data_IF_256350240572
#
_entry.id   IF_256350240572
#
_cell.length_a   1.000
_cell.length_b   1.000
_cell.length_c   1.000
_cell.angle_alpha   90.00
_cell.angle_beta   90.00
_cell.angle_gamma   90.00
#
_symmetry.space_group_name_H-M   'P 1'
#
loop_
_entity.id
_entity.type
_entity.pdbx_description
1 polymer ?
#
# COMPACT_ATOMS: atom_id res chain seq x y z
N UNK A 1 -1.12 50.37 -33.68
CA UNK A 1 -1.41 50.38 -32.04
C UNK A 1 -1.42 51.61 -31.01
N UNK A 2 -0.89 52.67 -31.39
CA UNK A 2 -1.28 53.98 -31.09
C UNK A 2 -2.83 54.28 -30.99
N UNK A 3 -3.70 53.97 -31.69
CA UNK A 3 -5.15 54.31 -31.70
C UNK A 3 -5.76 53.98 -30.69
N UNK A 4 -5.44 52.29 -30.21
CA UNK A 4 -6.16 51.59 -29.21
C UNK A 4 -6.27 52.21 -27.70
N UNK A 5 -6.83 52.78 -27.27
CA UNK A 5 -7.06 53.21 -25.54
C UNK A 5 -6.53 52.06 -24.73
N UNK A 6 -6.23 52.13 -23.59
CA UNK A 6 -5.65 51.51 -23.01
C UNK A 6 -5.40 49.62 -23.00
N UNK A 7 -4.26 50.18 -24.42
CA UNK A 7 -4.23 48.83 -25.04
C UNK A 7 -3.47 47.81 -23.90
N UNK A 8 -2.64 48.36 -22.95
CA UNK A 8 -1.90 47.20 -22.01
C UNK A 8 -3.54 46.37 -21.50
N UNK A 9 -3.61 47.27 -20.13
CA UNK A 9 -5.28 46.57 -20.32
C UNK A 9 -5.86 45.89 -20.78
N UNK A 10 -6.25 45.87 -22.15
CA UNK A 10 -7.02 45.33 -22.83
C UNK A 10 -6.28 44.00 -23.15
N UNK A 11 -4.95 43.62 -24.00
CA UNK A 11 -4.38 42.70 -23.53
C UNK A 11 -4.09 41.73 -22.93
N UNK A 12 -3.95 42.45 -21.60
CA UNK A 12 -4.01 41.77 -20.13
C UNK A 12 -5.15 40.96 -19.63
N UNK A 13 -6.23 41.68 -19.96
CA UNK A 13 -7.73 41.32 -19.49
C UNK A 13 -8.03 40.14 -20.67
N UNK A 14 -7.52 40.09 -21.66
CA UNK A 14 -7.95 39.26 -22.95
C UNK A 14 -7.20 38.01 -22.38
N UNK A 15 -6.01 38.11 -22.32
CA UNK A 15 -4.61 37.13 -22.11
C UNK A 15 -5.49 36.58 -20.79
N UNK A 16 -5.98 36.84 -19.71
CA UNK A 16 -6.37 36.41 -18.26
C UNK A 16 -7.70 35.94 -18.79
N UNK A 17 -8.64 36.19 -19.61
CA UNK A 17 -9.53 35.42 -19.80
C UNK A 17 -9.40 34.39 -20.69
N UNK A 18 -8.70 34.09 -21.55
CA UNK A 18 -8.08 33.25 -22.23
C UNK A 18 -7.64 31.70 -21.40
N UNK A 19 -6.82 32.56 -20.51
CA UNK A 19 -6.20 31.50 -19.77
C UNK A 19 -6.85 31.05 -18.21
N UNK A 20 -7.75 31.53 -18.34
CA UNK A 20 -9.02 31.33 -17.05
C UNK A 20 -9.20 30.14 -16.31
N UNK A 21 -9.83 29.18 -17.65
CA UNK A 21 -10.40 27.70 -18.05
C UNK A 21 -9.10 26.83 -17.62
N UNK A 22 -7.77 27.24 -17.69
CA UNK A 22 -6.42 26.69 -17.81
C UNK A 22 -6.09 26.48 -16.07
N UNK A 23 -6.46 28.08 -15.47
CA UNK A 23 -5.79 28.04 -14.12
C UNK A 23 -6.62 27.36 -13.22
N UNK A 24 -7.97 27.42 -13.57
CA UNK A 24 -9.30 26.85 -12.77
C UNK A 24 -8.91 24.79 -12.66
N UNK A 25 -8.49 24.57 -14.31
CA UNK A 25 -8.29 23.15 -14.29
C UNK A 25 -6.88 22.51 -13.92
N UNK A 26 -6.39 23.70 -13.44
CA UNK A 26 -5.22 23.22 -12.74
C UNK A 26 -5.54 23.23 -11.35
N UNK A 27 -5.96 24.24 -10.66
CA UNK A 27 -5.96 24.56 -9.44
C UNK A 27 -7.06 23.58 -8.46
N UNK A 28 -8.33 23.40 -9.21
CA UNK A 28 -9.08 22.38 -8.74
C UNK A 28 -9.19 20.91 -8.24
N UNK A 29 -8.26 20.38 -8.93
CA UNK A 29 -8.20 18.88 -9.08
C UNK A 29 -7.18 18.88 -8.03
N UNK A 30 -6.08 19.44 -7.47
CA UNK A 30 -5.62 19.60 -6.08
C UNK A 30 -6.03 19.65 -5.39
N UNK A 31 -7.27 20.60 -5.01
CA UNK A 31 -8.02 21.05 -4.02
C UNK A 31 -8.81 20.01 -3.69
N UNK A 32 -9.68 18.83 -4.81
CA UNK A 32 -10.04 17.78 -5.06
C UNK A 32 -9.82 16.93 -4.08
N UNK A 33 -8.48 16.60 -4.54
CA UNK A 33 -7.41 15.40 -4.37
C UNK A 33 -6.88 15.36 -2.65
N UNK A 34 -6.92 16.47 -2.33
CA UNK A 34 -6.49 16.55 -0.41
C UNK A 34 -7.69 16.42 -0.06
N UNK A 35 -9.02 16.72 -0.47
CA UNK A 35 -10.23 17.19 0.26
C UNK A 35 -10.68 15.52 0.49
N UNK A 36 -10.44 14.58 -0.70
CA UNK A 36 -11.27 13.69 -0.96
C UNK A 36 -9.85 12.79 0.10
N UNK A 37 -8.78 12.93 0.18
CA UNK A 37 -8.05 11.89 0.85
C UNK A 37 -7.70 12.19 2.22
N UNK A 38 -8.88 13.62 3.03
CA UNK A 38 -8.91 13.51 3.90
C UNK A 38 -10.24 12.79 4.70
N UNK A 39 -10.87 12.92 4.11
CA UNK A 39 -12.23 12.61 4.24
C UNK A 39 -12.48 11.12 4.27
N UNK A 40 -11.58 10.29 3.39
CA UNK A 40 -11.11 9.13 2.99
C UNK A 40 -10.42 8.51 3.96
N UNK A 41 -9.03 9.15 4.56
CA UNK A 41 -8.41 8.74 5.59
C UNK A 41 -9.73 9.06 7.17
N UNK A 42 -10.33 9.73 7.42
CA UNK A 42 -11.00 10.22 8.60
C UNK A 42 -12.24 8.91 8.62
N UNK A 43 -12.40 8.73 7.59
CA UNK A 43 -14.06 7.38 7.39
C UNK A 43 -13.45 6.04 6.97
N UNK A 44 -12.63 5.86 6.92
CA UNK A 44 -11.69 4.50 6.78
C UNK A 44 -11.76 3.84 8.16
N UNK A 45 -12.67 2.92 8.21
CA UNK A 45 -12.76 1.68 9.66
C UNK A 45 -11.82 0.93 9.23
N UNK A 46 -11.31 0.29 8.05
CA UNK A 46 -9.88 -0.52 8.15
C UNK A 46 -9.15 -0.13 8.26
N UNK A 47 -8.35 1.23 7.98
CA UNK A 47 -7.40 2.21 8.42
C UNK A 47 -7.09 2.47 10.04
N UNK A 48 -8.82 2.49 10.48
CA UNK A 48 -8.38 2.69 12.14
C UNK A 48 -8.15 1.72 12.75
N UNK A 49 -8.61 0.41 12.56
CA UNK A 49 -8.32 -1.13 12.71
C UNK A 49 -6.89 -1.52 12.49
N UNK A 50 -6.64 -0.59 11.32
CA UNK A 50 -4.84 -1.08 11.33
C UNK A 50 -3.98 -0.05 12.17
N UNK A 51 -4.58 1.08 12.63
CA UNK A 51 -3.49 1.81 13.72
C UNK A 51 -3.52 1.24 15.13
N UNK A 52 -4.99 0.49 15.38
CA UNK A 52 -4.92 -0.32 16.77
C UNK A 52 -4.23 -1.86 17.00
N UNK A 53 -3.96 -2.40 15.76
CA UNK A 53 -3.54 -3.45 15.57
C UNK A 53 -2.17 -3.49 15.57
N UNK A 54 -1.58 -2.12 15.15
CA UNK A 54 -0.24 -1.45 15.37
C UNK A 54 -0.10 -1.19 16.69
N UNK A 55 -0.60 -0.52 17.45
CA UNK A 55 -0.40 0.19 19.25
C UNK A 55 -0.09 -1.19 19.86
N UNK A 56 -1.63 -2.76 19.53
CA UNK A 56 -1.96 -3.53 20.00
C UNK A 56 -0.09 -4.63 20.24
N UNK A 57 0.34 -4.21 19.01
CA UNK A 57 1.57 -5.20 18.48
C UNK A 57 3.12 -4.33 19.35
N UNK A 58 3.06 -2.95 19.04
CA UNK A 58 4.35 -1.67 19.51
C UNK A 58 3.90 -2.46 21.07
N UNK A 59 2.64 -2.61 21.75
CA UNK A 59 2.74 -2.22 23.34
C UNK A 59 3.23 -3.66 23.52
N UNK A 60 2.63 -4.57 23.74
CA UNK A 60 3.07 -6.07 23.36
C UNK A 60 4.54 -6.03 23.19
N UNK A 61 5.31 -5.66 22.09
CA UNK A 61 6.78 -5.94 21.66
C UNK A 61 7.93 -4.91 22.43
N UNK A 62 7.04 -3.99 23.39
CA UNK A 62 7.63 -2.90 23.87
C UNK A 62 7.18 -3.40 26.04
N UNK A 63 6.65 -3.78 26.15
CA UNK A 63 6.80 -4.63 27.38
C UNK A 63 8.02 -4.93 28.49
N UNK A 64 7.93 -3.88 29.13
CA UNK A 64 8.82 -3.42 30.33
C UNK A 64 10.00 -2.95 30.17
N UNK A 65 9.48 -1.58 28.90
CA UNK A 65 10.35 -0.41 28.67
C UNK A 65 9.72 0.77 28.95
N UNK A 66 9.99 1.95 28.86
CA UNK A 66 9.87 3.41 28.96
C UNK A 66 8.13 3.82 27.62
N UNK A 67 8.19 2.73 27.05
CA UNK A 67 7.38 2.83 26.05
C UNK A 67 6.32 1.81 25.88
N UNK A 68 6.41 1.16 27.16
CA UNK A 68 4.81 -0.02 27.48
C UNK A 68 3.99 0.78 27.60
N UNK A 69 2.89 -0.01 27.67
CA UNK A 69 1.30 0.40 27.84
C UNK A 69 1.32 2.26 26.97
N UNK A 70 1.75 2.33 25.67
CA UNK A 70 0.86 3.38 25.21
C UNK A 70 -0.14 3.82 24.69
N UNK A 71 -0.87 4.85 25.21
CA UNK A 71 -2.12 5.06 24.30
C UNK A 71 -2.13 5.41 23.11
N UNK A 72 -1.33 5.72 22.33
CA UNK A 72 -1.15 6.05 21.00
C UNK A 72 0.23 6.36 20.48
N UNK A 73 0.12 6.71 18.96
CA UNK A 73 1.86 6.63 18.24
C UNK A 73 1.38 7.51 17.20
N UNK A 74 2.23 8.69 17.25
CA UNK A 74 2.11 9.38 15.83
C UNK A 74 2.32 8.87 14.68
N UNK A 75 1.67 9.10 13.60
CA UNK A 75 1.53 8.19 12.32
C UNK A 75 2.50 8.37 11.47
N UNK A 76 3.43 9.33 11.47
CA UNK A 76 5.05 8.94 10.83
C UNK A 76 5.64 8.17 11.02
N UNK A 77 5.20 7.42 12.59
CA UNK A 77 5.88 6.12 12.80
C UNK A 77 5.53 4.70 11.71
N UNK A 78 4.60 4.86 10.86
CA UNK A 78 4.04 3.77 10.48
C UNK A 78 5.00 2.94 9.14
N UNK A 79 5.60 3.82 8.41
CA UNK A 79 6.99 4.08 7.62
C UNK A 79 8.06 2.91 8.36
N UNK A 80 8.33 3.76 9.66
CA UNK A 80 9.09 2.70 10.54
C UNK A 80 9.09 1.61 10.66
N UNK A 81 8.01 0.92 10.39
CA UNK A 81 7.26 -0.42 10.96
C UNK A 81 8.44 -1.74 10.33
N UNK A 82 8.34 -1.26 9.04
CA UNK A 82 9.27 -2.11 8.03
C UNK A 82 11.36 -1.83 8.52
N UNK A 83 11.55 -1.20 9.62
CA UNK A 83 12.80 -0.85 10.02
C UNK A 83 13.08 -2.08 10.79
N UNK A 84 12.02 -2.69 11.76
CA UNK A 84 11.88 -3.62 12.75
C UNK A 84 11.97 -5.11 12.12
N UNK A 85 12.99 -5.43 11.98
CA UNK A 85 14.10 -7.38 11.40
C UNK A 85 13.50 -7.93 12.34
N UNK A 86 13.00 -9.57 11.97
CA UNK A 86 13.11 -10.88 12.33
C UNK A 86 14.47 -10.32 13.14
N UNK A 87 14.80 -11.68 13.79
CA UNK A 87 16.21 -12.42 14.63
C UNK A 87 16.73 -12.94 13.52
N UNK A 88 16.38 -13.55 12.58
CA UNK A 88 17.09 -13.66 11.58
C UNK A 88 16.91 -13.14 10.25
N UNK A 89 16.54 -12.04 10.98
CA UNK A 89 16.53 -10.89 9.45
C UNK A 89 15.97 -11.22 7.93
N UNK A 90 15.65 -12.24 8.02
CA UNK A 90 14.35 -12.66 7.03
C UNK A 90 13.17 -11.77 6.48
N UNK A 91 12.39 -11.37 7.57
CA UNK A 91 11.42 -10.87 7.48
C UNK A 91 11.53 -9.55 8.67
N UNK A 92 10.10 -8.51 8.06
CA UNK A 92 10.17 -7.39 9.38
C UNK A 92 8.84 -7.45 9.91
N UNK A 93 8.66 -6.38 10.94
CA UNK A 93 8.01 -6.28 11.56
C UNK A 93 6.17 -6.31 10.42
N UNK A 94 6.19 -5.51 9.25
CA UNK A 94 5.43 -5.17 8.73
C UNK A 94 4.85 -6.26 7.82
N UNK A 95 6.05 -7.57 7.48
CA UNK A 95 5.79 -8.70 6.66
C UNK A 95 4.73 -9.09 7.65
N UNK A 96 5.18 -9.20 8.96
CA UNK A 96 4.52 -10.36 10.05
C UNK A 96 2.95 -9.52 10.60
N UNK A 97 2.52 -8.35 10.30
CA UNK A 97 1.75 -7.44 10.54
C UNK A 97 0.79 -7.71 9.59
N UNK A 98 1.63 -7.49 7.91
CA UNK A 98 0.50 -7.76 6.42
C UNK A 98 -0.37 -9.53 6.82
N UNK A 99 0.75 -10.54 7.05
CA UNK A 99 0.98 -11.89 7.26
C UNK A 99 -0.59 -12.03 8.07
N UNK A 100 -0.50 -11.09 9.38
CA UNK A 100 -1.69 -11.32 10.61
C UNK A 100 -3.18 -10.97 9.97
N UNK A 101 -2.72 -9.61 9.27
CA UNK A 101 -3.53 -9.40 8.43
C UNK A 101 -4.92 -10.30 7.19
N UNK A 102 -4.09 -10.96 6.70
CA UNK A 102 -4.74 -11.84 6.05
C UNK A 102 -5.06 -13.23 6.05
N UNK A 103 -4.64 -13.50 7.55
CA UNK A 103 -5.39 -14.60 8.16
C UNK A 103 -6.04 -14.62 9.04
N UNK A 104 -6.17 -13.68 9.90
CA UNK A 104 -6.97 -13.21 10.93
C UNK A 104 -8.37 -12.08 10.71
N UNK A 105 -7.41 -10.73 9.62
CA UNK A 105 -7.71 -9.37 9.65
C UNK A 105 -7.84 -8.61 8.47
N UNK A 106 -8.96 -9.96 7.27
CA UNK A 106 -9.06 -9.55 6.04
C UNK A 106 -10.07 -7.76 6.29
N UNK A 107 -10.47 -7.91 6.80
CA UNK A 107 -10.96 -6.68 6.51
C UNK A 107 -9.94 -5.14 6.59
N UNK A 108 -9.10 -5.43 7.38
CA UNK A 108 -7.66 -4.35 7.55
C UNK A 108 -7.30 -3.94 6.17
N UNK A 109 -7.47 -5.40 4.69
CA UNK A 109 -6.87 -5.34 3.85
C UNK A 109 -7.19 -4.93 2.99
N UNK A 110 -8.58 -3.32 3.33
CA UNK A 110 -9.55 -3.42 2.56
C UNK A 110 -8.44 -1.54 2.52
N UNK A 111 -7.98 -0.64 3.21
CA UNK A 111 -7.98 0.32 3.38
C UNK A 111 -6.91 0.84 2.21
N UNK A 112 -6.51 -0.16 1.44
CA UNK A 112 -5.43 0.67 0.31
C UNK A 112 -6.29 0.75 -0.50
N UNK A 113 -7.79 0.38 -0.59
CA UNK A 113 -8.78 0.67 -1.69
C UNK A 113 -9.39 1.86 -1.02
N UNK A 114 -9.95 1.86 -0.09
CA UNK A 114 -10.48 3.42 0.79
C UNK A 114 -9.65 4.73 0.31
N UNK A 115 -8.17 4.17 0.44
CA UNK A 115 -7.43 5.68 0.68
C UNK A 115 -6.66 5.59 -1.22
N UNK A 116 -7.68 5.90 -1.97
CA UNK A 116 -7.01 5.74 -3.24
C UNK A 116 -6.36 7.05 -3.57
N UNK A 117 -7.34 8.43 -3.03
CA UNK A 117 -6.82 9.84 -3.48
C UNK A 117 -5.19 10.03 -2.60
N UNK A 118 -4.86 9.19 -1.64
CA UNK A 118 -3.64 9.84 -0.87
C UNK A 118 -2.44 9.90 -1.41
N UNK A 119 -2.09 9.14 -2.61
CA UNK A 119 -0.93 8.86 -3.83
C UNK A 119 -1.43 10.74 -4.65
N UNK A 120 -2.35 11.11 -4.54
CA UNK A 120 -2.83 12.18 -5.41
C UNK A 120 -2.43 12.83 -4.74
N UNK A 121 -2.64 12.87 -3.46
CA UNK A 121 -2.71 14.46 -2.30
C UNK A 121 -1.26 14.83 -1.92
N UNK A 122 0.03 13.69 -1.90
CA UNK A 122 1.03 13.53 -1.76
C UNK A 122 1.49 14.52 -2.82
N UNK A 123 1.07 14.50 -4.01
CA UNK A 123 1.67 15.57 -4.89
C UNK A 123 1.49 16.64 -4.93
N UNK A 124 0.49 17.42 -4.29
CA UNK A 124 -0.14 18.44 -4.11
C UNK A 124 0.88 19.78 -2.99
N UNK A 125 1.17 20.65 -3.69
CA UNK A 125 1.80 21.63 -3.30
C UNK A 125 1.39 22.52 -2.24
N UNK A 126 1.03 22.43 -1.04
CA UNK A 126 0.27 23.43 -0.05
C UNK A 126 0.26 24.84 -0.50
N UNK A 127 1.66 25.06 -0.86
CA UNK A 127 2.15 26.30 -1.27
C UNK A 127 1.87 26.81 -2.36
N UNK A 128 2.62 26.29 -3.63
CA UNK A 128 2.06 26.39 -4.84
C UNK A 128 0.14 26.81 -5.19
N UNK A 129 -0.68 25.94 -4.46
CA UNK A 129 -1.96 26.04 -4.63
C UNK A 129 -2.85 27.57 -3.99
N UNK A 130 -1.93 27.67 -2.81
CA UNK A 130 -2.35 29.09 -1.95
C UNK A 130 -1.81 30.31 -2.90
N UNK A 131 -0.58 30.64 -3.74
CA UNK A 131 -0.15 31.28 -4.84
C UNK A 131 -0.90 31.59 -5.90
N UNK A 132 -1.13 30.34 -6.78
CA UNK A 132 -2.08 30.26 -7.55
C UNK A 132 -3.55 31.08 -7.19
N UNK A 133 -4.28 30.77 -6.79
CA UNK A 133 -5.15 31.67 -6.05
C UNK A 133 -5.02 32.87 -5.42
N UNK A 134 -4.08 33.48 -4.88
CA UNK A 134 -3.84 34.65 -4.53
C UNK A 134 -3.66 35.43 -6.03
N UNK A 135 -2.99 34.99 -7.19
CA UNK A 135 -2.37 35.15 -7.99
C UNK A 135 -3.66 35.57 -9.32
N UNK A 136 -4.53 34.44 -8.82
CA UNK A 136 -5.92 34.54 -9.51
C UNK A 136 -6.90 36.08 -9.05
N UNK A 137 -7.38 35.75 -7.96
CA UNK A 137 -7.91 36.67 -7.46
C UNK A 137 -7.47 38.10 -7.11
N UNK A 138 -6.01 38.43 -7.45
CA UNK A 138 -5.03 39.39 -7.88
C UNK A 138 -5.66 39.92 -9.70
N UNK A 139 -5.69 39.05 -10.14
CA UNK A 139 -6.16 39.50 -11.71
C UNK A 139 -7.26 39.86 -12.29
N UNK A 140 -8.01 38.74 -11.36
CA UNK A 140 -9.76 39.82 -11.27
C UNK A 140 -10.09 40.57 -10.81
N UNK A 141 -9.23 40.82 -9.61
CA UNK A 141 -9.21 42.39 -8.76
C UNK A 141 -9.22 43.71 -10.12
N UNK A 142 -7.94 42.98 -10.16
CA UNK A 142 -6.94 44.25 -11.80
C UNK A 142 -7.76 44.16 -12.28
N UNK A 143 -8.77 43.27 -13.14
CA UNK A 143 -9.34 43.38 -14.28
C UNK A 143 -10.73 44.16 -14.03
N UNK A 144 -11.36 44.17 -12.98
CA UNK A 144 -12.78 44.66 -12.45
C UNK A 144 -12.39 46.58 -11.98
N UNK A 145 -10.94 46.32 -11.50
CA UNK A 145 -10.48 48.07 -11.53
C UNK A 145 -10.82 48.45 -13.10
N UNK A 146 -9.52 48.20 -14.20
CA UNK A 146 -9.39 47.96 -15.73
C UNK A 146 -10.82 48.67 -15.98
N UNK A 147 -11.69 47.76 -15.70
CA UNK A 147 -13.38 47.84 -16.88
C UNK A 147 -14.03 48.72 -15.75
N UNK A 148 -13.56 49.55 -14.60
CA UNK A 148 -14.06 50.57 -13.71
C UNK A 148 -13.43 52.35 -13.78
N UNK A 149 -12.40 52.07 -14.39
CA UNK A 149 -11.99 52.91 -14.91
C UNK A 149 -11.55 53.06 -16.42
N UNK A 150 -12.52 52.26 -17.48
CA UNK A 150 -12.19 52.10 -18.87
C UNK A 150 -12.94 53.67 -19.39
N UNK A 151 -12.75 54.21 -20.26
CA UNK A 151 -12.92 55.35 -21.03
C UNK A 151 -14.47 54.61 -21.37
N UNK A 152 -15.48 55.56 -21.29
CA UNK A 152 -16.48 55.55 -22.55
C UNK A 152 -16.04 55.89 -23.72
N UNK A 153 -16.53 54.95 -24.33
CA UNK A 153 -16.66 55.21 -25.80
C UNK A 153 -17.79 55.22 -26.81
N UNK A 154 -17.98 55.88 -27.71
CA UNK A 154 -18.92 55.96 -28.59
C UNK A 154 -18.85 55.17 -30.28
N UNK A 155 -17.55 54.07 -30.13
CA UNK A 155 -17.07 53.33 -30.84
C UNK A 155 -18.14 51.92 -30.70
N UNK A 156 -19.13 51.72 -31.88
CA UNK A 156 -19.94 50.73 -31.60
C UNK A 156 -19.03 48.85 -31.60
N UNK A 157 -18.09 48.98 -32.25
CA UNK A 157 -16.93 48.32 -32.04
C UNK A 157 -16.53 47.64 -31.34
N UNK A 158 -16.26 48.85 -30.33
CA UNK A 158 -15.19 48.30 -28.76
C UNK A 158 -16.20 47.43 -27.62
N UNK A 159 -16.12 45.94 -28.29
CA UNK A 159 -16.88 45.45 -27.09
C UNK A 159 -16.02 45.05 -25.30
N UNK A 160 -15.28 45.93 -25.75
CA UNK A 160 -14.05 45.29 -24.47
C UNK A 160 -15.13 45.53 -23.13
N UNK A 161 -15.73 46.66 -22.76
CA UNK A 161 -16.25 46.57 -21.12
C UNK A 161 -17.64 45.88 -21.13
N UNK A 162 -18.40 45.43 -22.46
CA UNK A 162 -19.56 44.62 -22.43
C UNK A 162 -18.97 43.00 -21.76
N UNK A 163 -18.08 43.09 -22.71
CA UNK A 163 -17.63 41.46 -22.99
C UNK A 163 -16.65 40.95 -21.63
N UNK A 164 -15.95 41.81 -20.86
CA UNK A 164 -14.80 41.71 -19.73
C UNK A 164 -15.94 41.57 -18.86
N UNK A 165 -16.83 42.40 -18.43
CA UNK A 165 -17.70 42.91 -17.24
C UNK A 165 -18.40 41.14 -17.30
N UNK A 166 -19.00 40.69 -18.07
CA UNK A 166 -19.81 39.51 -18.04
C UNK A 166 -18.76 38.05 -17.78
N UNK A 167 -17.53 38.45 -18.30
CA UNK A 167 -16.44 37.59 -17.57
C UNK A 167 -16.10 37.89 -16.69
N UNK A 168 -15.78 38.92 -15.93
CA UNK A 168 -15.17 39.34 -14.16
C UNK A 168 -16.09 38.81 -13.18
N UNK A 169 -17.75 39.06 -13.75
CA UNK A 169 -18.78 38.68 -12.60
C UNK A 169 -18.37 36.96 -12.64
N UNK A 170 -18.74 36.63 -13.72
CA UNK A 170 -18.59 34.86 -14.18
C UNK A 170 -17.03 34.32 -13.05
N UNK A 171 -15.95 34.86 -13.47
CA UNK A 171 -14.42 34.50 -12.66
C UNK A 171 -14.30 34.93 -11.26
N UNK A 172 -14.83 35.98 -11.10
CA UNK A 172 -15.41 36.30 -9.46
C UNK A 172 -15.96 34.90 -8.74
N UNK A 173 -17.13 34.77 -9.43
CA UNK A 173 -17.96 33.32 -9.01
C UNK A 173 -17.19 32.40 -8.58
N UNK A 174 -16.46 32.04 -10.26
CA UNK A 174 -15.83 30.78 -9.74
C UNK A 174 -14.78 30.72 -8.99
N UNK A 175 -14.23 31.68 -8.71
CA UNK A 175 -13.01 31.82 -8.02
C UNK A 175 -13.31 32.02 -6.28
N UNK A 176 -14.54 32.59 -5.87
CA UNK A 176 -15.57 32.50 -4.55
C UNK A 176 -15.26 30.91 -4.29
N UNK A 177 -16.25 30.36 -5.27
CA UNK A 177 -16.30 29.17 -4.92
C UNK A 177 -14.86 28.07 -4.55
N UNK A 178 -13.49 27.94 -5.46
CA UNK A 178 -12.43 28.05 -5.13
C UNK A 178 -11.72 28.14 -3.65
N UNK A 179 -11.89 29.30 -3.95
CA UNK A 179 -11.82 29.93 -2.14
C UNK A 179 -12.11 28.95 -0.93
N UNK A 180 -13.72 29.04 -1.58
CA UNK A 180 -14.48 28.18 -0.08
C UNK A 180 -13.84 26.73 -0.25
N UNK A 181 -13.48 26.00 -1.67
CA UNK A 181 -13.28 24.74 -1.17
C UNK A 181 -12.03 24.50 -0.77
N UNK A 182 -11.00 25.38 -1.23
CA UNK A 182 -9.73 25.63 -1.04
C UNK A 182 -9.72 25.65 0.79
N UNK A 183 -10.30 26.92 1.84
CA UNK A 183 -10.55 26.80 2.76
C UNK A 183 -11.62 26.07 3.61
N UNK A 184 -12.18 25.02 2.83
CA UNK A 184 -12.70 23.98 3.77
C UNK A 184 -11.83 22.69 3.84
N UNK A 185 -10.48 22.17 2.30
CA UNK A 185 -9.59 21.97 2.53
C UNK A 185 -8.48 21.61 3.59
N UNK A 186 -8.16 23.25 3.86
CA UNK A 186 -7.39 23.33 4.85
C UNK A 186 -8.12 22.87 6.67
N UNK A 187 -9.26 23.23 6.45
CA UNK A 187 -10.11 22.59 7.84
C UNK A 187 -9.95 21.24 8.28
N UNK A 188 -10.13 20.50 6.96
CA UNK A 188 -10.16 19.44 7.01
C UNK A 188 -8.67 18.64 7.70
N UNK A 189 -8.02 18.81 6.54
CA UNK A 189 -6.31 18.80 7.20
C UNK A 189 -6.20 18.71 8.96
N UNK A 190 -6.59 20.41 9.78
CA UNK A 190 -6.26 21.11 10.92
C UNK A 190 -7.36 19.80 11.59
N UNK A 191 -8.44 19.43 11.43
CA UNK A 191 -9.27 18.22 11.24
C UNK A 191 -8.36 16.83 11.90
N UNK A 192 -7.86 16.67 11.08
CA UNK A 192 -6.90 15.65 11.05
C UNK A 192 -5.70 15.46 11.99
N UNK A 193 -5.13 16.47 11.98
CA UNK A 193 -4.05 17.05 13.02
C UNK A 193 -5.00 16.71 14.71
N UNK A 194 -6.22 17.11 14.98
CA UNK A 194 -6.33 17.49 15.98
C UNK A 194 -7.25 15.63 16.34
N UNK A 195 -7.50 14.95 15.28
CA UNK A 195 -8.26 13.34 15.38
C UNK A 195 -6.66 12.39 15.30
N UNK A 196 -5.46 12.73 14.89
CA UNK A 196 -4.25 11.86 14.77
C UNK A 196 -3.29 12.45 15.52
N UNK A 197 -3.32 13.37 16.51
CA UNK A 197 -2.41 14.15 17.13
C UNK A 197 -0.96 14.79 16.55
N UNK A 198 -1.34 15.44 15.44
CA UNK A 198 -0.20 15.85 14.82
C UNK A 198 -0.33 17.20 14.84
N UNK A 199 1.05 18.22 14.66
CA UNK A 199 0.73 19.60 14.57
C UNK A 199 1.01 19.95 12.88
N UNK A 200 -0.42 20.33 12.29
CA UNK A 200 -1.12 21.13 10.69
C UNK A 200 -0.03 22.00 10.52
N UNK A 201 0.90 22.45 11.42
CA UNK A 201 1.89 23.92 10.61
C UNK A 201 2.90 23.22 10.56
N UNK A 202 3.46 22.17 11.54
CA UNK A 202 5.12 21.61 11.11
C UNK A 202 4.65 20.73 10.23
N UNK A 203 4.27 19.98 10.10
CA UNK A 203 3.82 18.86 9.13
C UNK A 203 2.84 19.12 7.59
N UNK A 204 3.73 19.12 6.72
CA UNK A 204 2.67 19.70 5.81
C UNK A 204 1.74 18.99 4.79
N UNK A 205 0.99 19.23 3.71
CA UNK A 205 -0.25 18.27 3.13
C UNK A 205 0.48 17.38 2.57
N UNK A 206 1.42 17.95 1.84
CA UNK A 206 2.18 17.14 0.38
C UNK A 206 3.47 16.09 1.73
N UNK A 207 3.51 16.37 2.94
CA UNK A 207 4.72 15.32 3.51
C UNK A 207 4.13 14.30 4.62
N UNK A 208 2.36 14.56 5.01
CA UNK A 208 1.80 13.58 5.85
C UNK A 208 1.31 12.84 4.60
N UNK A 209 0.54 13.10 3.56
CA UNK A 209 -0.20 12.42 2.38
C UNK A 209 1.36 11.95 1.79
N UNK A 210 2.74 12.42 2.17
CA UNK A 210 3.93 11.14 1.57
C UNK A 210 4.06 10.05 2.13
N UNK A 211 4.01 10.18 3.62
CA UNK A 211 4.63 9.07 4.14
C UNK A 211 3.21 8.14 4.22
N UNK A 212 1.96 9.04 4.46
CA UNK A 212 0.96 7.64 4.76
C UNK A 212 0.66 6.72 2.99
N UNK A 213 1.47 7.70 2.02
CA UNK A 213 1.43 7.02 0.36
C UNK A 213 2.45 5.94 0.38
N UNK A 214 3.51 6.40 0.99
CA UNK A 214 4.87 5.30 1.37
C UNK A 214 4.22 4.47 1.81
N UNK A 215 3.50 4.23 3.17
CA UNK A 215 3.35 3.32 3.89
C UNK A 215 2.55 2.13 3.24
N UNK A 216 1.21 3.26 2.65
CA UNK A 216 0.29 2.03 2.46
C UNK A 216 0.94 1.17 0.86
N UNK A 217 2.15 1.75 0.06
CA UNK A 217 3.17 0.90 -0.57
C UNK A 217 3.69 -0.08 0.22
N UNK A 218 4.78 -0.14 1.01
CA UNK A 218 5.19 -0.60 1.33
C UNK A 218 4.69 -2.04 2.11
N UNK A 219 3.14 -1.47 2.49
CA UNK A 219 1.92 -2.61 2.73
C UNK A 219 1.92 -3.71 2.39
N UNK A 220 1.55 -2.76 0.91
CA UNK A 220 1.27 -3.52 -0.59
C UNK A 220 2.13 -5.02 -1.11
N UNK A 221 3.55 -3.82 -0.80
CA UNK A 221 4.97 -5.09 -0.89
C UNK A 221 4.98 -5.81 -0.16
N UNK A 222 4.86 -5.90 1.07
CA UNK A 222 4.51 -6.98 2.19
C UNK A 222 3.95 -8.40 1.67
N UNK A 223 2.63 -7.48 1.62
CA UNK A 223 1.59 -8.66 1.21
C UNK A 223 2.30 -9.70 -0.35
N UNK A 224 3.15 -8.96 -1.30
CA UNK A 224 3.25 -9.36 -2.35
C UNK A 224 4.40 -10.55 -1.75
N UNK A 225 5.18 -9.88 -1.32
CA UNK A 225 6.54 -10.88 -0.56
C UNK A 225 5.73 -11.86 0.37
N UNK A 226 5.05 -11.92 1.00
CA UNK A 226 4.81 -12.91 1.98
C UNK A 226 3.79 -13.92 0.89
N UNK A 227 3.05 -13.81 0.04
CA UNK A 227 2.90 -14.54 -0.40
C UNK A 227 4.11 -15.35 -1.88
N UNK A 228 4.90 -14.33 -2.58
CA UNK A 228 5.85 -15.30 -3.18
C UNK A 228 6.32 -16.39 -2.19
N UNK A 229 6.75 -15.77 -0.45
CA UNK A 229 7.24 -16.61 0.66
C UNK A 229 7.05 -18.22 0.65
N UNK A 230 5.29 -17.72 0.82
CA UNK A 230 5.01 -18.81 0.69
C UNK A 230 4.58 -19.92 0.07
N UNK A 231 4.57 -19.42 -1.60
CA UNK A 231 4.74 -20.34 -2.44
C UNK A 231 6.06 -20.71 -3.04
N UNK A 232 7.18 -20.14 -2.52
CA UNK A 232 8.70 -21.29 -2.93
C UNK A 232 8.78 -21.88 -1.33
N UNK A 233 8.16 -21.77 0.14
CA UNK A 233 8.42 -22.45 1.08
C UNK A 233 7.45 -23.65 0.82
N UNK A 234 6.33 -23.50 0.01
CA UNK A 234 5.23 -24.87 -0.83
C UNK A 234 6.21 -25.79 -1.60
N UNK A 235 6.73 -24.84 -2.64
CA UNK A 235 7.40 -25.76 -3.80
C UNK A 235 8.65 -26.21 -3.11
N UNK A 236 9.55 -26.22 -1.87
CA UNK A 236 10.78 -26.64 -1.09
C UNK A 236 10.39 -27.76 -0.56
N UNK A 237 8.95 -27.71 0.23
CA UNK A 237 8.62 -28.43 1.15
C UNK A 237 7.90 -30.00 0.25
N UNK A 238 7.21 -29.66 -0.87
CA UNK A 238 6.77 -30.34 -1.95
C UNK A 238 8.34 -31.22 -2.25
N UNK A 239 9.20 -30.54 -2.62
CA UNK A 239 10.38 -30.69 -3.31
C UNK A 239 11.50 -31.82 -1.98
N UNK A 240 11.18 -31.21 -0.71
CA UNK A 240 12.10 -32.78 0.23
C UNK A 240 11.05 -33.74 0.20
N UNK A 241 9.72 -33.77 -0.27
CA UNK A 241 9.10 -34.53 0.16
C UNK A 241 9.16 -36.27 -0.88
N UNK A 242 9.43 -35.41 -1.67
CA UNK A 242 9.34 -35.74 -2.83
C UNK A 242 11.07 -36.56 -2.99
N UNK A 243 12.19 -36.30 -2.55
CA UNK A 243 13.15 -36.47 -2.33
C UNK A 243 13.63 -37.67 -1.37
N UNK A 244 12.77 -37.41 -0.20
CA UNK A 244 12.83 -38.42 0.60
C UNK A 244 12.24 -39.48 0.72
N UNK A 245 10.85 -39.66 0.06
CA UNK A 245 9.82 -40.63 -0.58
C UNK A 245 10.67 -41.26 -1.68
N UNK A 246 11.65 -40.68 -2.66
CA UNK A 246 12.40 -41.46 -3.92
C UNK A 246 13.86 -42.32 -3.20
N UNK A 247 14.50 -41.59 -2.06
CA UNK A 247 15.39 -42.44 -1.10
C UNK A 247 14.77 -43.46 -0.59
N UNK A 248 13.24 -43.44 0.01
CA UNK A 248 12.93 -44.82 0.75
C UNK A 248 12.98 -45.20 -0.30
N UNK A 249 11.99 -45.25 -1.54
CA UNK A 249 11.74 -45.98 -2.49
C UNK A 249 13.24 -47.14 -2.97
N UNK A 250 13.83 -46.28 -2.98
CA UNK A 250 15.31 -46.71 -3.58
C UNK A 250 16.09 -47.55 -2.79
N UNK A 251 15.98 -47.32 -1.33
CA UNK A 251 16.50 -48.34 -0.10
C UNK A 251 15.50 -49.30 0.14
N UNK A 252 14.10 -49.14 -0.42
CA UNK A 252 12.93 -50.66 -0.29
C UNK A 252 13.85 -51.40 -1.45
N UNK A 253 13.80 -50.63 -2.35
CA UNK A 253 14.48 -51.46 -3.89
C UNK A 253 15.58 -52.38 -3.47
N UNK A 254 16.63 -51.73 -3.11
CA UNK A 254 18.01 -52.32 -2.46
C UNK A 254 18.22 -53.27 -1.12
N UNK A 255 16.87 -52.87 -0.31
CA UNK A 255 16.77 -54.04 0.52
C UNK A 255 16.56 -55.24 -0.30
N UNK A 256 15.39 -55.00 -0.73
CA UNK A 256 14.55 -56.32 -1.39
C UNK A 256 15.46 -57.20 -2.33
N UNK A 257 16.31 -56.40 -3.52
CA UNK A 257 17.30 -57.12 -3.71
C UNK A 257 18.74 -58.16 -2.92
N UNK A 258 19.09 -57.17 -1.97
CA UNK A 258 19.91 -57.77 -0.70
C UNK A 258 19.46 -59.12 -0.49
N UNK A 259 17.95 -59.42 -0.13
CA UNK A 259 17.34 -60.58 0.35
C UNK A 259 17.25 -61.62 -0.39
N UNK A 260 17.19 -61.16 -2.03
CA UNK A 260 17.18 -62.33 -2.71
C UNK A 260 18.77 -62.94 -3.13
N UNK A 261 19.43 -61.81 -2.65
CA UNK A 261 20.81 -62.21 -3.04
C UNK A 261 21.75 -62.91 -1.57
N UNK A 262 21.17 -62.48 -0.61
CA UNK A 262 21.80 -63.09 1.38
C UNK A 262 21.25 -64.47 1.38
N UNK A 263 20.15 -65.22 0.36
CA UNK A 263 19.98 -66.50 0.45
C UNK A 263 20.93 -67.70 0.09
N UNK A 264 22.37 -66.74 -0.44
CA UNK A 264 23.20 -67.58 -0.83
C UNK A 264 24.66 -67.56 0.48
N UNK A 265 24.55 -67.27 1.42
CA UNK A 265 25.00 -67.93 2.75
C UNK A 265 25.23 -68.71 3.41
N UNK A 266 23.93 -69.44 2.64
CA UNK A 266 24.03 -71.52 3.58
C UNK A 266 24.79 -72.18 2.28
N UNK A 267 26.14 -71.92 2.15
CA UNK A 267 26.47 -73.05 1.77
C UNK A 267 26.17 -74.24 0.79
N UNK A 268 25.50 -74.41 0.04
CA UNK A 268 25.23 -75.03 -1.91
C UNK A 268 25.55 -74.64 -3.06
N UNK A 269 26.43 -74.07 -3.68
CA UNK A 269 26.74 -73.83 -4.92
C UNK A 269 25.71 -73.81 -6.42
N UNK A 270 25.25 -75.28 -6.07
CA UNK A 270 24.36 -75.83 -6.95
C UNK A 270 22.83 -75.41 -7.29
N UNK A 271 22.24 -74.60 -6.54
CA UNK A 271 20.74 -74.29 -6.44
C UNK A 271 20.52 -72.97 -7.14
N UNK A 272 21.85 -71.81 -7.04
CA UNK A 272 21.13 -70.58 -7.23
C UNK A 272 21.23 -70.25 -8.62
N UNK A 273 21.40 -70.78 -9.36
CA UNK A 273 21.16 -70.69 -10.99
C UNK A 273 19.56 -71.17 -11.07
N UNK A 274 18.90 -71.96 -10.63
CA UNK A 274 17.62 -72.58 -10.63
C UNK A 274 16.55 -71.25 -10.26
N UNK A 275 17.12 -71.00 -8.64
CA UNK A 275 16.14 -70.01 -8.08
C UNK A 275 16.24 -68.74 -9.08
N UNK A 276 17.18 -68.57 -9.24
CA UNK A 276 17.24 -66.98 -9.92
C UNK A 276 16.48 -67.06 -11.39
N UNK A 277 16.48 -68.42 -12.04
CA UNK A 277 15.50 -68.57 -13.28
C UNK A 277 13.87 -68.65 -12.96
N UNK A 278 13.49 -69.43 -11.75
CA UNK A 278 12.25 -69.39 -11.70
C UNK A 278 11.79 -68.09 -10.84
N UNK A 279 12.67 -66.92 -10.46
CA UNK A 279 11.93 -65.79 -10.10
C UNK A 279 12.04 -64.78 -11.70
N UNK A 280 12.95 -64.85 -12.35
CA UNK A 280 12.67 -64.43 -13.70
C UNK A 280 11.52 -64.71 -14.55
N UNK A 281 11.34 -66.48 -14.14
CA UNK A 281 10.18 -66.83 -15.30
C UNK A 281 8.36 -66.87 -14.38
N UNK A 282 8.67 -66.66 -12.96
CA UNK A 282 7.36 -65.83 -12.34
C UNK A 282 6.87 -64.67 -12.11
N UNK A 283 8.20 -64.04 -13.24
CA UNK A 283 8.01 -62.28 -12.74
C UNK A 283 8.07 -61.75 -11.65
N UNK A 284 8.71 -62.71 -10.65
CA UNK A 284 8.56 -62.18 -9.43
C UNK A 284 10.05 -61.10 -9.46
N UNK A 285 10.84 -61.20 -10.12
CA UNK A 285 12.02 -60.29 -10.37
C UNK A 285 11.95 -58.92 -10.83
N UNK A 286 10.84 -58.21 -11.45
CA UNK A 286 9.58 -57.42 -12.92
C UNK A 286 8.75 -56.87 -11.63
N UNK A 287 8.68 -56.79 -10.39
CA UNK A 287 7.07 -56.77 -10.04
C UNK A 287 6.81 -54.96 -9.74
N UNK A 288 7.91 -54.08 -10.00
CA UNK A 288 7.55 -52.46 -9.31
C UNK A 288 7.45 -51.53 -9.97
N UNK A 289 6.69 -51.38 -11.33
CA UNK A 289 6.75 -50.55 -12.55
C UNK A 289 4.97 -50.12 -12.50
N UNK A 290 4.20 -50.19 -11.88
CA UNK A 290 2.72 -49.99 -11.75
C UNK A 290 2.22 -49.85 -10.24
N UNK A 291 2.13 -48.64 -9.79
CA UNK A 291 1.56 -48.62 -8.42
C UNK A 291 1.52 -46.50 -9.21
N UNK A 292 -0.12 -46.34 -9.43
CA UNK A 292 -0.58 -44.71 -9.46
C UNK A 292 -1.40 -44.31 -8.19
N UNK A 293 -0.60 -43.09 -7.87
CA UNK A 293 -1.44 -42.98 -6.43
C UNK A 293 -2.87 -42.19 -6.43
N UNK A 294 -3.72 -42.01 -5.84
CA UNK A 294 -4.95 -41.38 -5.02
C UNK A 294 -4.64 -40.08 -4.39
N UNK A 295 -5.64 -39.01 -4.96
CA UNK A 295 -5.37 -38.12 -4.53
C UNK A 295 -6.52 -38.28 -3.23
N UNK A 296 -5.90 -37.85 -2.02
CA UNK A 296 -6.87 -37.31 -1.01
C UNK A 296 -6.61 -36.04 -0.72
N UNK A 297 -8.07 -35.71 -0.33
CA UNK A 297 -8.76 -34.22 0.15
C UNK A 297 -7.75 -33.85 1.08
N UNK A 298 -7.94 -32.54 1.47
CA UNK A 298 -7.64 -31.26 2.59
C UNK A 298 -8.27 -31.57 3.61
N UNK A 299 -7.42 -30.89 4.50
CA UNK A 299 -8.18 -30.54 6.06
C UNK A 299 -8.41 -29.18 6.36
N UNK A 300 -9.47 -28.77 6.68
CA UNK A 300 -9.52 -27.69 7.47
C UNK A 300 -8.98 -27.44 8.87
N UNK A 301 -9.10 -25.55 9.35
CA UNK A 301 -8.19 -25.92 10.30
C UNK A 301 -9.20 -25.72 11.44
N UNK A 302 -8.90 -25.38 12.64
CA UNK A 302 -9.27 -25.01 14.25
C UNK A 302 -8.39 -24.81 15.38
N UNK A 303 -8.39 -23.91 16.13
CA UNK A 303 -8.54 -22.56 16.49
C UNK A 303 -7.17 -21.86 17.27
N UNK A 304 -7.13 -20.68 17.09
CA UNK A 304 -6.77 -19.76 17.66
C UNK A 304 -6.37 -19.65 19.17
N UNK A 305 -4.99 -20.31 19.92
CA UNK A 305 -4.34 -19.41 21.06
C UNK A 305 -3.17 -20.38 21.76
N UNK A 306 -2.66 -21.26 20.03
CA UNK A 306 -0.93 -22.23 20.65
C UNK A 306 -0.39 -21.38 19.64
N UNK A 307 -0.73 -20.56 18.69
CA UNK A 307 0.26 -20.22 17.88
C UNK A 307 0.91 -19.34 18.27
N UNK A 308 0.83 -18.18 19.25
CA UNK A 308 1.51 -17.36 19.68
C UNK A 308 2.61 -17.69 20.81
N UNK A 309 2.72 -18.90 21.66
CA UNK A 309 3.61 -19.08 21.99
C UNK A 309 4.32 -20.51 21.51
N UNK A 310 3.55 -20.93 20.41
CA UNK A 310 4.60 -22.46 19.97
C UNK A 310 5.38 -22.14 18.93
N UNK A 311 5.32 -20.65 17.99
CA UNK A 311 5.74 -20.50 16.66
C UNK A 311 7.08 -19.23 16.45
N UNK A 312 6.30 -18.11 17.55
CA UNK A 312 7.36 -17.18 17.54
C UNK A 312 8.11 -16.34 19.23
N UNK A 313 7.66 -17.26 20.30
CA UNK A 313 8.57 -16.89 21.29
C UNK A 313 9.93 -16.79 21.00
N UNK A 314 10.44 -15.55 20.50
CA UNK A 314 11.43 -15.58 20.70
C UNK A 314 12.18 -14.95 18.75
N UNK A 315 10.86 -14.76 17.86
CA UNK A 315 11.75 -14.44 16.63
C UNK A 315 11.74 -12.97 15.99
N UNK A 316 11.57 -12.20 17.18
CA UNK A 316 11.98 -10.80 17.15
C UNK A 316 12.89 -10.41 18.08
N UNK A 317 14.47 -9.78 18.07
CA UNK A 317 14.83 -9.36 19.22
C UNK A 317 14.09 -8.50 20.37
N UNK A 318 14.23 -8.48 21.72
CA UNK A 318 13.13 -7.20 22.21
C UNK A 318 14.42 -6.22 21.92
N UNK A 319 14.38 -5.48 20.56
CA UNK A 319 14.46 -4.05 20.43
C UNK A 319 13.01 -3.49 20.41
N UNK A 320 13.36 -2.46 21.89
CA UNK A 320 12.09 -1.58 21.89
C UNK A 320 11.77 -0.61 20.24
N UNK A 321 10.49 -1.20 20.15
CA UNK A 321 9.91 -0.30 19.35
C UNK A 321 9.43 1.04 19.87
N UNK A 322 10.37 2.06 18.94
CA UNK A 322 9.94 3.22 20.15
C UNK A 322 9.14 4.14 19.10
N UNK A 323 7.88 3.77 19.82
CA UNK A 323 6.98 5.13 19.60
C UNK A 323 7.30 6.45 20.00
N UNK A 324 7.84 7.24 19.06
CA UNK A 324 7.89 8.51 19.59
C UNK A 324 6.44 9.15 19.56
#
# INVERSE_FOLDING_TARGET
>A
MSSVKMLQSRLNGILFRLMFDEHVNNIKPDIMAVTLACEELKKSESFSKLLELVLFLGNYMNSGSRNAQSLGFNISFLCKIRDTKSSDQKTTLLHFLAEICEENYRDILKFPEELQHVESASKVSAQTLKSNLALMDKQIQRLELDIKNFPKTEDEHDKFVEKMSSFAESAREIYEKLSNMHNNMNKLYENLGEYFTFDPKVISIEEFFGDLSNFRTLFLEALKENNKRREMEEKTKRAKLAKEKAEREKLERQKKKQQLIDMNKEGDETGVMDSLLEALQSGAAFRDRRKRTPRGQGFFSEPLLKHLNCAYGGKFIRKSIIFY
#
